data_IF_946948215465
#
_entry.id   IF_946948215465
#
_cell.length_a   1.000
_cell.length_b   1.000
_cell.length_c   1.000
_cell.angle_alpha   90.00
_cell.angle_beta   90.00
_cell.angle_gamma   90.00
#
_symmetry.space_group_name_H-M   'P 1'
#
loop_
_entity.id
_entity.type
_entity.pdbx_description
1 polymer ?
#
# COMPACT_ATOMS: atom_id res chain seq x y z
N UNK A 1 43.83 33.88 -12.85
CA UNK A 1 43.93 33.14 -12.63
C UNK A 1 43.24 33.09 -11.19
N UNK A 2 41.93 32.79 -11.20
CA UNK A 2 41.15 31.36 -10.89
C UNK A 2 41.72 30.41 -9.78
N UNK A 3 41.44 30.83 -8.72
CA UNK A 3 41.59 29.60 -7.67
C UNK A 3 40.35 29.09 -7.81
N UNK A 4 40.20 27.93 -7.70
CA UNK A 4 38.90 27.03 -7.38
C UNK A 4 38.98 26.63 -6.31
N UNK A 5 37.72 27.13 -5.63
CA UNK A 5 37.32 26.29 -4.73
C UNK A 5 36.46 25.34 -4.27
N UNK A 6 37.30 23.80 -4.17
CA UNK A 6 37.00 23.06 -3.91
C UNK A 6 35.61 22.76 -3.03
N UNK A 7 34.22 22.99 -3.77
CA UNK A 7 33.62 22.51 -2.88
C UNK A 7 33.59 20.93 -2.22
N UNK A 8 34.23 21.00 -1.04
CA UNK A 8 33.80 19.42 -0.51
C UNK A 8 32.54 19.50 0.21
N UNK A 9 31.53 18.97 -1.00
CA UNK A 9 30.26 17.79 -0.80
C UNK A 9 30.06 17.05 0.50
N UNK A 10 30.23 16.99 1.51
CA UNK A 10 29.59 16.25 2.76
C UNK A 10 28.68 15.43 1.89
N UNK A 11 29.56 14.49 1.71
CA UNK A 11 28.56 13.38 1.91
C UNK A 11 28.52 12.46 3.36
N UNK A 12 27.29 12.96 4.05
CA UNK A 12 27.01 12.90 5.36
C UNK A 12 26.66 11.06 5.30
N UNK A 13 27.52 10.06 4.88
CA UNK A 13 27.41 8.38 4.95
C UNK A 13 26.87 8.29 6.50
N UNK A 14 26.44 8.08 7.26
CA UNK A 14 26.32 8.14 8.58
C UNK A 14 26.34 6.63 8.05
N UNK A 15 27.51 6.27 7.58
CA UNK A 15 27.75 5.03 8.36
C UNK A 15 28.09 4.61 9.46
N UNK A 16 27.12 4.22 10.27
CA UNK A 16 26.79 3.63 11.65
C UNK A 16 27.67 2.10 11.47
N UNK A 17 28.58 1.56 11.91
CA UNK A 17 28.76 -0.20 11.84
C UNK A 17 27.61 -0.45 12.50
N UNK A 18 26.72 -1.66 11.76
CA UNK A 18 25.48 -1.78 12.18
C UNK A 18 25.57 -2.62 13.47
N UNK A 19 25.28 -1.57 14.20
CA UNK A 19 24.18 -2.13 15.35
C UNK A 19 23.02 -2.84 14.36
N UNK A 20 22.91 -4.28 15.29
CA UNK A 20 21.31 -5.09 15.10
C UNK A 20 20.37 -4.07 15.30
N UNK A 21 19.87 -2.99 14.71
CA UNK A 21 18.88 -1.90 14.66
C UNK A 21 17.39 -2.83 14.26
N UNK A 22 17.06 -2.88 15.94
CA UNK A 22 15.33 -3.58 15.49
C UNK A 22 14.44 -2.91 14.67
N UNK A 23 14.44 -1.67 14.36
CA UNK A 23 13.84 -0.53 13.55
C UNK A 23 15.42 0.35 12.44
N UNK A 24 14.67 0.75 11.63
CA UNK A 24 15.20 1.26 10.67
C UNK A 24 14.16 2.01 9.83
N UNK A 25 14.57 3.48 9.64
CA UNK A 25 13.23 4.38 8.85
C UNK A 25 13.71 5.63 7.75
N UNK A 26 13.33 5.87 6.87
CA UNK A 26 13.97 7.18 6.74
C UNK A 26 13.25 7.41 4.97
N UNK A 27 14.06 8.25 4.49
CA UNK A 27 13.58 8.96 2.85
C UNK A 27 14.33 7.71 1.91
N UNK A 28 13.90 7.57 0.69
CA UNK A 28 14.12 7.33 -0.36
C UNK A 28 13.77 8.23 -1.40
N UNK A 29 14.52 9.03 -2.39
CA UNK A 29 14.67 9.63 -3.95
C UNK A 29 13.91 8.68 -4.68
N UNK A 30 12.98 8.11 -5.24
CA UNK A 30 12.53 7.24 -6.24
C UNK A 30 12.97 7.41 -7.44
N UNK A 31 12.40 9.14 -7.75
CA UNK A 31 12.45 9.98 -8.98
C UNK A 31 12.89 11.38 -8.45
N UNK A 32 13.34 12.44 -9.56
CA UNK A 32 13.95 13.42 -9.35
C UNK A 32 12.84 14.55 -8.46
N UNK A 33 13.14 14.49 -7.30
CA UNK A 33 12.29 15.66 -6.12
C UNK A 33 11.08 15.07 -5.76
N UNK A 34 10.89 13.42 -5.98
CA UNK A 34 10.09 12.32 -4.99
C UNK A 34 10.33 11.08 -4.24
N UNK A 35 10.30 11.75 -2.91
CA UNK A 35 10.57 11.49 -1.76
C UNK A 35 9.41 10.17 -0.71
N UNK A 36 9.88 9.20 -0.66
CA UNK A 36 9.18 8.01 -0.06
C UNK A 36 9.58 7.96 1.00
N UNK A 37 9.05 8.21 2.46
CA UNK A 37 8.76 7.52 3.68
C UNK A 37 8.88 6.01 3.89
N UNK A 38 9.60 5.54 4.68
CA UNK A 38 9.33 3.96 4.99
C UNK A 38 10.39 3.66 6.27
N UNK A 39 9.23 3.03 6.96
CA UNK A 39 9.58 2.59 8.32
C UNK A 39 9.63 0.61 7.97
N UNK A 40 10.73 0.08 8.62
CA UNK A 40 11.02 -1.32 8.57
C UNK A 40 11.08 -1.76 10.37
N UNK A 41 10.69 -2.80 10.20
CA UNK A 41 10.83 -3.48 12.10
C UNK A 41 11.61 -5.01 11.48
N UNK A 42 12.88 -5.02 12.32
CA UNK A 42 13.15 -6.58 12.35
C UNK A 42 12.36 -7.23 13.42
N UNK A 43 11.88 -8.69 13.29
CA UNK A 43 11.22 -9.26 14.04
C UNK A 43 12.21 -9.98 14.98
N UNK A 44 12.34 -10.03 16.57
CA UNK A 44 13.21 -10.51 17.88
C UNK A 44 12.26 -11.48 17.52
N UNK A 45 11.68 -12.34 16.90
CA UNK A 45 11.30 -14.22 16.75
C UNK A 45 11.96 -14.41 15.48
N UNK A 46 12.87 -13.40 14.62
CA UNK A 46 13.44 -14.29 13.49
C UNK A 46 14.30 -15.42 13.34
N UNK A 47 13.86 -16.51 13.38
CA UNK A 47 14.59 -17.63 13.12
C UNK A 47 13.99 -18.69 11.59
N UNK A 48 15.28 -17.80 10.88
CA UNK A 48 15.34 -17.91 9.34
C UNK A 48 16.12 -19.09 9.43
N UNK A 49 15.88 -20.33 8.43
CA UNK A 49 16.77 -21.56 7.89
C UNK A 49 16.61 -22.05 6.39
N UNK A 50 17.45 -22.97 6.09
CA UNK A 50 17.40 -22.68 4.76
C UNK A 50 16.02 -23.82 3.99
N UNK A 51 15.19 -24.19 5.19
CA UNK A 51 14.24 -25.49 4.76
C UNK A 51 12.74 -24.12 5.39
N UNK A 52 13.16 -22.82 6.37
CA UNK A 52 12.22 -22.23 6.78
C UNK A 52 12.33 -20.59 6.52
N UNK A 53 12.50 -20.00 5.53
CA UNK A 53 12.71 -18.77 4.91
C UNK A 53 11.92 -17.60 5.67
N UNK A 54 12.16 -16.84 7.29
CA UNK A 54 11.60 -15.82 7.46
C UNK A 54 11.38 -15.25 6.59
N UNK A 55 9.63 -14.64 6.25
CA UNK A 55 9.07 -13.78 5.29
C UNK A 55 9.58 -12.46 5.69
N UNK A 56 9.18 -11.48 4.84
CA UNK A 56 9.47 -10.05 4.83
C UNK A 56 7.82 -9.20 4.86
N UNK A 57 7.13 -8.52 5.19
CA UNK A 57 5.72 -8.25 4.60
C UNK A 57 5.82 -6.44 4.29
N UNK A 58 5.65 -6.09 3.10
CA UNK A 58 5.34 -4.78 2.75
C UNK A 58 3.89 -4.41 3.08
N UNK A 59 3.58 -3.67 3.87
CA UNK A 59 2.12 -3.48 4.31
C UNK A 59 1.60 -2.11 3.21
N UNK A 60 0.57 -2.22 2.53
CA UNK A 60 0.30 -1.05 1.92
C UNK A 60 -1.51 -0.47 1.88
N UNK A 61 -1.26 0.37 2.72
CA UNK A 61 -2.42 1.07 3.37
C UNK A 61 -3.39 1.38 2.12
N UNK A 62 -4.40 1.53 2.25
CA UNK A 62 -5.90 1.88 1.22
C UNK A 62 -6.15 3.13 1.24
N UNK A 63 -7.65 3.90 0.94
CA UNK A 63 -8.14 5.07 0.41
C UNK A 63 -8.39 5.05 -0.52
N UNK A 64 -7.64 5.10 -2.06
CA UNK A 64 -6.12 6.11 -1.81
C UNK A 64 -5.87 7.10 -0.98
N UNK A 65 -4.60 7.08 -0.60
CA UNK A 65 -4.26 8.41 0.10
C UNK A 65 -4.17 8.00 2.20
N UNK A 66 -4.33 6.61 2.28
CA UNK A 66 -3.94 6.64 3.48
C UNK A 66 -2.42 5.89 4.26
N UNK A 67 -1.99 6.58 5.06
CA UNK A 67 -0.56 6.64 5.50
C UNK A 67 -0.74 5.30 5.88
N UNK A 68 0.35 4.55 5.12
CA UNK A 68 0.92 3.01 5.68
C UNK A 68 1.57 3.06 6.87
N UNK A 69 2.02 3.99 7.46
CA UNK A 69 3.11 4.31 8.49
C UNK A 69 1.78 4.33 9.66
N UNK A 70 0.53 5.22 9.28
CA UNK A 70 -0.30 5.93 10.51
C UNK A 70 -1.17 4.64 10.77
N UNK A 71 -2.04 4.13 9.45
CA UNK A 71 -2.65 2.73 9.63
C UNK A 71 -2.07 1.79 9.97
N UNK A 72 -1.50 0.97 8.72
CA UNK A 72 -0.86 -0.20 8.99
C UNK A 72 0.05 -0.40 10.53
N UNK A 73 1.22 0.72 10.51
CA UNK A 73 1.94 0.55 11.78
C UNK A 73 1.37 0.84 13.04
N UNK A 74 0.11 1.64 13.41
CA UNK A 74 0.18 2.27 14.50
C UNK A 74 -1.11 1.60 14.41
N UNK A 75 -2.32 1.53 13.93
CA UNK A 75 -3.47 1.04 13.82
C UNK A 75 -3.74 -0.20 13.72
N UNK A 76 -2.64 -0.42 12.79
CA UNK A 76 -2.78 -2.29 12.34
C UNK A 76 -1.88 -2.95 12.97
N UNK A 77 -1.00 -3.65 12.24
CA UNK A 77 -0.66 -4.78 13.03
C UNK A 77 1.15 -4.52 13.00
N UNK A 78 1.74 -3.68 13.31
CA UNK A 78 2.44 -2.65 13.79
C UNK A 78 3.11 -2.83 15.23
N UNK A 79 4.21 -2.65 16.07
CA UNK A 79 4.45 -3.50 16.90
C UNK A 79 4.04 -2.49 18.50
N UNK A 80 3.46 -1.12 17.90
CA UNK A 80 3.46 -0.26 19.02
C UNK A 80 1.60 0.38 18.49
N UNK A 81 0.53 0.32 19.35
CA UNK A 81 -0.54 1.53 19.01
C UNK A 81 -0.40 3.08 18.91
N UNK A 82 -1.82 3.51 18.73
CA UNK A 82 -1.12 5.33 18.65
C UNK A 82 -0.69 5.74 19.63
N UNK A 83 -0.93 4.97 20.74
CA UNK A 83 -0.53 5.85 22.02
C UNK A 83 0.99 5.54 22.75
N UNK A 84 1.56 4.55 21.30
CA UNK A 84 3.26 4.17 21.54
C UNK A 84 3.39 2.96 22.40
N UNK A 85 2.02 2.26 22.53
CA UNK A 85 2.12 1.06 23.99
C UNK A 85 2.28 -0.58 22.56
N UNK A 86 3.13 -0.96 23.37
CA UNK A 86 3.35 -2.28 23.12
C UNK A 86 1.81 -3.87 22.43
N UNK A 87 1.62 -3.73 21.30
CA UNK A 87 0.85 -4.44 21.16
C UNK A 87 0.88 -6.13 20.65
N UNK A 88 -0.69 -6.83 21.62
CA UNK A 88 0.37 -8.36 21.76
C UNK A 88 0.03 -8.91 20.19
N UNK A 89 -0.69 -8.25 19.53
CA UNK A 89 -1.21 -8.88 18.38
C UNK A 89 -0.18 -8.46 17.19
N UNK A 90 0.76 -7.68 17.36
CA UNK A 90 1.52 -7.80 16.18
C UNK A 90 2.11 -8.49 15.37
N UNK A 91 2.01 -8.11 13.58
CA UNK A 91 2.98 -9.75 13.48
C UNK A 91 3.93 -9.46 12.94
N UNK A 92 4.86 -8.95 14.16
CA UNK A 92 6.41 -9.05 13.46
C UNK A 92 6.46 -10.44 14.43
N UNK A 93 5.41 -10.87 15.22
CA UNK A 93 5.43 -12.15 15.59
C UNK A 93 6.18 -13.28 14.44
N UNK A 94 6.00 -13.26 13.49
CA UNK A 94 5.93 -14.09 12.28
C UNK A 94 6.58 -13.63 10.89
N UNK A 95 7.02 -12.19 10.99
CA UNK A 95 7.21 -11.78 9.84
C UNK A 95 8.27 -10.35 9.95
N UNK A 96 9.33 -10.32 9.17
CA UNK A 96 10.07 -8.69 9.69
C UNK A 96 8.95 -7.42 8.58
N UNK A 97 8.86 -6.42 8.58
CA UNK A 97 7.58 -5.69 8.86
C UNK A 97 8.23 -4.21 7.92
N UNK A 98 7.84 -3.87 6.59
CA UNK A 98 8.05 -2.53 6.32
C UNK A 98 6.15 -1.85 5.82
N UNK A 99 6.12 -0.57 6.63
CA UNK A 99 5.16 0.45 5.97
C UNK A 99 5.72 1.46 5.26
N UNK A 100 5.45 1.82 4.35
CA UNK A 100 5.14 2.69 3.83
C UNK A 100 4.19 3.66 3.62
N UNK A 101 4.52 5.00 2.81
CA UNK A 101 3.56 6.37 2.89
C UNK A 101 3.52 6.61 1.29
N UNK A 102 2.43 5.43 0.57
CA UNK A 102 2.11 5.46 -0.58
C UNK A 102 0.75 5.61 -1.37
N UNK A 103 0.48 6.44 -2.33
CA UNK A 103 1.55 6.93 -3.43
C UNK A 103 2.28 8.15 -2.90
N UNK A 104 3.44 8.55 -3.16
CA UNK A 104 3.93 10.27 -2.92
C UNK A 104 3.08 11.05 -2.49
N UNK A 105 2.89 12.00 -1.08
CA UNK A 105 2.46 13.02 -1.24
C UNK A 105 1.60 12.54 -0.06
N UNK A 106 1.43 11.24 0.47
CA UNK A 106 0.74 10.99 1.70
C UNK A 106 1.42 10.71 2.32
N UNK A 107 1.05 11.17 4.00
CA UNK A 107 1.69 10.87 5.50
C UNK A 107 2.54 12.07 5.46
N UNK A 108 4.02 10.96 5.19
CA UNK A 108 5.13 11.78 5.47
C UNK A 108 6.26 11.60 4.22
N UNK A 109 5.61 10.69 3.26
CA UNK A 109 6.24 11.13 1.66
C UNK A 109 5.79 12.68 1.18
N UNK A 110 6.54 12.66 0.36
CA UNK A 110 6.53 14.28 -0.07
C UNK A 110 7.01 14.49 -1.41
N UNK A 111 6.78 15.46 -2.24
CA UNK A 111 7.36 15.97 -3.41
C UNK A 111 7.73 17.27 -3.19
N UNK A 112 9.05 17.90 -3.67
CA UNK A 112 9.30 19.45 -3.76
C UNK A 112 8.56 20.43 -5.12
N UNK A 113 8.12 19.18 -6.46
CA UNK A 113 6.92 20.23 -7.12
C UNK A 113 5.94 19.11 -6.59
N UNK A 114 4.57 19.24 -6.98
CA UNK A 114 3.27 19.22 -6.71
C UNK A 114 3.27 18.84 -7.96
N UNK A 115 3.43 19.56 -9.16
CA UNK A 115 3.37 19.06 -10.48
C UNK A 115 3.45 17.00 -10.91
N UNK A 116 4.56 16.73 -10.41
CA UNK A 116 5.56 15.57 -10.03
C UNK A 116 4.69 14.27 -9.69
N UNK A 117 3.42 14.38 -8.76
CA UNK A 117 2.41 13.71 -7.92
C UNK A 117 2.36 12.47 -9.10
N UNK A 118 1.88 11.30 -8.66
CA UNK A 118 1.60 9.82 -9.07
C UNK A 118 0.09 10.28 -9.86
N UNK A 119 -0.01 9.73 -10.93
CA UNK A 119 -1.48 10.49 -11.39
C UNK A 119 -2.30 9.11 -11.96
N UNK A 120 -1.49 7.84 -11.74
CA UNK A 120 -1.68 6.40 -12.23
C UNK A 120 -0.92 5.46 -11.27
N UNK A 121 -2.19 4.42 -10.85
CA UNK A 121 -1.46 3.22 -10.26
C UNK A 121 0.00 2.74 -10.93
N UNK A 122 -0.24 2.70 -12.36
CA UNK A 122 0.98 1.72 -13.23
C UNK A 122 2.31 3.40 -12.51
N UNK A 123 2.33 4.62 -12.17
CA UNK A 123 3.45 5.18 -11.68
C UNK A 123 3.19 5.18 -10.40
N UNK A 124 2.64 4.61 -9.63
CA UNK A 124 2.91 4.37 -8.25
C UNK A 124 3.39 3.01 -8.01
N UNK A 125 3.37 2.49 -9.16
CA UNK A 125 3.57 0.44 -9.53
C UNK A 125 5.30 0.83 -9.06
N UNK A 126 5.75 1.51 -10.29
CA UNK A 126 6.93 1.98 -10.94
C UNK A 126 8.08 2.75 -9.32
N UNK A 127 6.89 3.55 -8.95
CA UNK A 127 7.71 4.61 -7.70
C UNK A 127 7.92 2.98 -6.37
N UNK A 128 6.89 2.07 -6.30
CA UNK A 128 7.50 1.15 -5.01
C UNK A 128 8.49 0.07 -5.94
N UNK A 129 8.48 0.15 -7.18
CA UNK A 129 9.73 -0.83 -7.89
C UNK A 129 11.23 -0.12 -7.38
N UNK A 130 11.14 1.04 -7.43
CA UNK A 130 12.37 1.91 -7.04
C UNK A 130 12.65 1.79 -6.29
N UNK A 131 11.66 2.13 -4.84
CA UNK A 131 11.63 1.65 -3.23
C UNK A 131 12.33 0.62 -3.33
N UNK A 132 11.53 -0.48 -3.86
CA UNK A 132 12.32 -1.33 -2.98
C UNK A 132 13.94 -1.97 -3.87
N UNK A 133 14.17 -1.41 -4.89
CA UNK A 133 15.65 -1.70 -5.07
C UNK A 133 16.47 -0.40 -4.19
N UNK A 134 16.04 0.41 -3.62
CA UNK A 134 16.90 1.08 -2.43
C UNK A 134 16.56 0.61 -1.30
N UNK A 135 15.22 -0.32 -1.35
CA UNK A 135 15.58 -1.13 0.46
C UNK A 135 16.24 -2.67 0.56
N UNK A 136 16.58 -3.26 -1.04
CA UNK A 136 17.25 -3.89 -1.21
C UNK A 136 18.95 -3.61 -0.41
N UNK A 137 19.66 -2.65 -0.96
CA UNK A 137 20.81 -2.27 -0.23
C UNK A 137 20.48 -1.61 1.46
N UNK A 138 19.68 -1.06 1.79
CA UNK A 138 19.27 -1.05 3.00
C UNK A 138 19.34 -1.71 4.13
N UNK A 139 18.44 -3.15 3.83
CA UNK A 139 17.39 -4.14 4.32
C UNK A 139 18.42 -5.35 3.71
N UNK A 140 19.74 -6.01 4.08
CA UNK A 140 20.48 -7.01 2.93
C UNK A 140 19.66 -8.28 3.66
N UNK A 141 18.53 -8.23 4.22
CA UNK A 141 17.87 -9.56 4.81
C UNK A 141 16.65 -9.87 3.26
N UNK A 142 16.63 -8.75 2.57
CA UNK A 142 15.47 -8.82 1.15
C UNK A 142 16.30 -9.86 0.98
N UNK A 143 17.31 -9.82 0.21
CA UNK A 143 17.87 -10.78 -1.00
C UNK A 143 17.80 -12.26 -0.59
N UNK A 144 17.40 -12.88 0.77
CA UNK A 144 17.11 -14.08 0.97
C UNK A 144 16.15 -14.20 2.11
N UNK A 145 14.82 -13.24 2.34
CA UNK A 145 13.91 -13.38 2.31
C UNK A 145 12.80 -13.12 1.42
N UNK A 146 11.46 -14.55 1.42
CA UNK A 146 10.52 -13.57 0.77
C UNK A 146 10.01 -12.70 1.19
N UNK A 147 9.46 -11.67 0.15
CA UNK A 147 8.75 -10.77 0.57
C UNK A 147 7.49 -11.00 -0.02
N UNK A 148 6.57 -10.37 0.97
CA UNK A 148 5.03 -10.37 0.81
C UNK A 148 4.43 -9.20 0.45
N UNK A 149 3.86 -8.92 -0.59
CA UNK A 149 2.56 -7.26 -0.36
C UNK A 149 1.64 -7.82 -0.33
N UNK A 150 1.81 -7.11 0.73
CA UNK A 150 -0.06 -6.97 1.79
C UNK A 150 -0.90 -6.13 1.88
N UNK A 151 -2.05 -5.93 1.36
CA UNK A 151 -2.49 -4.30 0.74
C UNK A 151 -4.34 -4.75 1.52
N UNK A 152 -5.03 -3.17 1.92
CA UNK A 152 -6.40 -3.51 2.37
C UNK A 152 -6.61 -2.68 1.58
N UNK A 153 -8.10 -2.46 1.61
CA UNK A 153 -9.07 -1.80 0.59
C UNK A 153 -8.05 -1.10 -0.73
N UNK A 154 -8.09 -0.17 -1.02
CA UNK A 154 -7.62 0.32 -2.08
C UNK A 154 -5.78 -0.16 -2.45
N UNK A 155 -5.52 -0.70 -1.51
CA UNK A 155 -3.68 -0.77 -0.95
C UNK A 155 -3.75 -2.20 -1.55
N UNK A 156 -4.61 -3.28 -1.75
CA UNK A 156 -5.36 -4.10 -2.85
C UNK A 156 -5.10 -4.21 -3.49
N UNK A 157 -5.34 -3.47 -4.41
CA UNK A 157 -5.24 -3.03 -5.86
C UNK A 157 -3.83 -2.75 -6.48
N UNK A 158 -3.10 -1.90 -5.47
CA UNK A 158 -1.59 -1.44 -5.19
C UNK A 158 -0.95 -2.43 -5.39
N UNK A 159 -1.02 -3.82 -4.57
CA UNK A 159 -0.12 -5.05 -4.08
C UNK A 159 -0.58 -6.02 -5.20
N UNK A 160 -1.47 -5.71 -6.07
CA UNK A 160 -1.47 -6.51 -7.15
C UNK A 160 -0.85 -5.84 -8.60
N UNK A 161 -0.88 -4.22 -8.36
CA UNK A 161 -0.14 -4.16 -9.67
C UNK A 161 0.75 -3.56 -9.15
N UNK A 162 2.20 -3.36 -7.89
CA UNK A 162 3.18 -3.85 -7.75
C UNK A 162 3.83 -4.91 -7.70
N UNK A 163 3.45 -5.80 -7.24
CA UNK A 163 3.07 -7.70 -7.90
C UNK A 163 3.82 -7.64 -9.25
N UNK A 164 2.99 -7.54 -10.16
CA UNK A 164 3.46 -7.31 -11.44
C UNK A 164 4.90 -6.71 -11.81
N UNK A 165 4.50 -5.24 -11.29
CA UNK A 165 5.58 -4.43 -11.67
C UNK A 165 7.48 -4.93 -10.58
N UNK A 166 6.73 -5.40 -10.06
CA UNK A 166 7.99 -6.12 -9.14
C UNK A 166 8.54 -8.01 -9.64
N UNK A 167 7.74 -8.23 -10.12
CA UNK A 167 7.56 -9.81 -10.88
C UNK A 167 8.38 -9.35 -12.18
N UNK A 168 7.93 -8.65 -13.24
CA UNK A 168 8.46 -7.50 -13.93
C UNK A 168 10.61 -7.58 -13.86
N UNK A 169 10.51 -6.47 -13.00
CA UNK A 169 11.98 -6.31 -12.51
C UNK A 169 12.58 -7.39 -11.99
N UNK A 170 11.99 -8.60 -11.40
CA UNK A 170 13.15 -9.54 -11.21
C UNK A 170 13.42 -10.41 -12.57
N UNK A 171 12.43 -10.54 -13.68
CA UNK A 171 12.43 -10.94 -14.41
C UNK A 171 13.55 -11.03 -15.46
N UNK A 172 13.76 -9.64 -15.37
CA UNK A 172 14.60 -8.58 -16.21
C UNK A 172 16.16 -8.51 -15.36
N UNK A 173 16.05 -9.53 -14.25
CA UNK A 173 17.37 -9.05 -13.48
C UNK A 173 17.67 -7.94 -13.18
N UNK A 174 16.59 -6.60 -12.70
CA UNK A 174 16.91 -5.08 -12.25
C UNK A 174 16.25 -5.29 -11.13
N UNK A 175 16.58 -6.24 -10.12
CA UNK A 175 15.42 -6.23 -8.87
C UNK A 175 15.81 -7.96 -8.61
N UNK A 176 17.21 -7.58 -7.11
CA UNK A 176 17.35 -9.35 -6.64
C UNK A 176 16.65 -9.07 -5.66
N UNK A 177 15.32 -9.89 -5.39
CA UNK A 177 14.73 -10.36 -4.47
C UNK A 177 13.27 -11.79 -4.58
N UNK A 178 13.42 -12.02 -3.63
CA UNK A 178 11.87 -13.15 -4.21
C UNK A 178 10.63 -12.58 -3.51
N UNK A 179 9.70 -12.50 -4.37
CA UNK A 179 8.54 -12.00 -3.94
C UNK A 179 7.91 -13.74 -3.66
N UNK A 180 7.34 -13.77 -2.53
CA UNK A 180 7.05 -14.88 -2.44
C UNK A 180 5.35 -14.89 -2.03
N UNK A 181 4.51 -13.48 -2.54
CA UNK A 181 3.07 -13.47 -2.70
C UNK A 181 2.55 -11.77 -2.69
N UNK A 182 1.43 -11.89 -3.26
CA UNK A 182 0.45 -10.76 -3.10
C UNK A 182 -0.74 -11.51 -2.10
N UNK A 183 -0.95 -10.59 -1.00
CA UNK A 183 -2.47 -10.69 -0.13
C UNK A 183 -2.97 -9.60 -0.40
N UNK A 184 -4.12 -9.87 -0.10
CA UNK A 184 -5.44 -8.95 -0.71
C UNK A 184 -6.85 -8.84 0.53
N UNK A 185 -6.07 -8.44 1.82
CA UNK A 185 -7.56 -7.74 2.38
C UNK A 185 -7.94 -7.15 1.84
N UNK A 186 -9.56 -7.47 2.33
CA UNK A 186 -10.71 -6.79 2.24
C UNK A 186 -10.88 -5.51 1.05
N UNK A 187 -10.18 -6.11 -0.55
CA UNK A 187 -10.07 -5.10 -1.21
C UNK A 187 -10.76 -4.46 -2.63
N UNK A 188 -10.79 -3.52 -2.81
CA UNK A 188 -11.37 -2.72 -3.67
C UNK A 188 -10.49 -3.27 -5.14
N UNK A 189 -11.18 -4.19 -5.74
CA UNK A 189 -9.86 -4.84 -6.93
C UNK A 189 -11.15 -4.47 -8.37
N UNK A 190 -12.45 -4.89 -8.16
CA UNK A 190 -13.38 -5.18 -9.10
C UNK A 190 -14.44 -4.31 -9.54
N UNK A 191 -14.23 -2.90 -9.43
CA UNK A 191 -15.73 -2.13 -9.30
C UNK A 191 -16.80 -2.03 -9.48
N UNK A 192 -17.27 -2.86 -10.93
CA UNK A 192 -18.49 -3.48 -11.32
C UNK A 192 -18.71 -4.52 -10.42
N UNK A 193 -17.73 -5.64 -10.04
CA UNK A 193 -18.30 -7.00 -9.15
C UNK A 193 -18.60 -6.27 -7.91
N UNK A 194 -17.61 -5.08 -7.67
CA UNK A 194 -18.27 -4.60 -5.76
C UNK A 194 -19.84 -3.84 -6.21
N UNK A 195 -20.03 -3.41 -7.24
CA UNK A 195 -21.22 -2.55 -7.53
C UNK A 195 -22.30 -3.65 -7.55
N UNK A 196 -22.50 -4.96 -8.09
CA UNK A 196 -23.38 -5.60 -8.81
C UNK A 196 -23.73 -6.53 -7.22
N UNK A 197 -22.90 -6.66 -6.25
CA UNK A 197 -22.29 -7.84 -5.02
C UNK A 197 -23.68 -6.67 -3.78
N UNK A 198 -22.87 -5.42 -3.83
CA UNK A 198 -23.61 -4.70 -2.81
C UNK A 198 -24.34 -4.63 -1.83
N UNK A 199 -25.84 -4.69 -2.88
CA UNK A 199 -27.04 -4.39 -2.12
C UNK A 199 -27.83 -5.70 -1.78
N UNK A 200 -27.12 -7.13 -2.24
CA UNK A 200 -27.48 -8.42 -2.23
C UNK A 200 -27.11 -8.46 -0.85
N UNK A 201 -25.89 -8.57 -0.66
CA UNK A 201 -25.22 -8.50 0.44
C UNK A 201 -25.38 -7.63 1.86
N UNK A 202 -25.73 -6.42 1.78
CA UNK A 202 -26.35 -5.41 2.85
C UNK A 202 -27.89 -6.62 3.00
N UNK A 203 -28.84 -6.65 1.84
CA UNK A 203 -29.77 -7.50 2.29
C UNK A 203 -29.35 -8.60 3.49
N UNK A 204 -28.73 -9.47 2.32
CA UNK A 204 -28.50 -10.78 3.29
C UNK A 204 -27.67 -10.49 4.90
N UNK A 205 -27.18 -9.71 5.16
CA UNK A 205 -26.61 -9.38 6.49
C UNK A 205 -27.87 -8.59 7.42
N UNK A 206 -29.24 -8.03 7.09
CA UNK A 206 -30.14 -7.42 7.23
C UNK A 206 -29.81 -6.21 7.42
N UNK A 207 -28.93 -5.43 6.59
CA UNK A 207 -28.58 -3.68 6.60
C UNK A 207 -29.59 -3.41 5.59
N UNK A 208 -29.91 -3.77 4.87
CA UNK A 208 -31.25 -3.44 3.76
C UNK A 208 -32.59 -4.15 3.95
N UNK A 209 -33.67 -3.33 3.54
CA UNK A 209 -35.11 -4.39 3.05
C UNK A 209 -35.13 -4.90 2.24
N UNK A 210 -35.80 -5.85 1.64
CA UNK A 210 -36.17 -6.43 0.63
C UNK A 210 -36.51 -5.43 -0.74
N UNK A 211 -37.25 -4.40 0.14
CA UNK A 211 -37.56 -3.37 -1.35
C UNK A 211 -36.92 -2.24 -1.62
N UNK A 212 -35.68 -2.21 -0.75
CA UNK A 212 -34.38 -1.38 -0.90
C UNK A 212 -33.49 -2.18 -2.60
N UNK A 213 -33.63 -3.15 -2.04
CA UNK A 213 -32.70 -4.29 -3.49
C UNK A 213 -33.01 -3.84 -4.62
N UNK A 214 -33.84 -4.20 -5.64
CA UNK A 214 -34.30 -4.31 -6.87
C UNK A 214 -33.45 -2.29 -7.31
N UNK A 215 -33.79 -1.23 -6.60
CA UNK A 215 -33.72 0.12 -6.78
C UNK A 215 -31.82 0.44 -6.79
N UNK A 216 -31.47 -0.36 -6.05
CA UNK A 216 -30.00 -0.62 -5.87
C UNK A 216 -29.41 -0.98 -6.48
N UNK A 217 -29.50 -2.28 -7.52
CA UNK A 217 -29.42 -2.94 -8.13
C UNK A 217 -29.21 -2.59 -10.02
N UNK A 218 -30.39 -1.86 -10.08
CA UNK A 218 -30.87 -1.17 -11.05
C UNK A 218 -29.16 -0.02 -11.34
N UNK A 219 -29.44 0.99 -10.51
CA UNK A 219 -27.85 1.49 -10.28
C UNK A 219 -26.48 0.83 -10.19
N UNK A 220 -26.28 -0.36 -9.97
CA UNK A 220 -25.30 -0.88 -10.32
C UNK A 220 -24.91 -1.52 -11.15
N UNK A 221 -26.37 -1.63 -12.72
CA UNK A 221 -26.17 -2.14 -13.56
C UNK A 221 -25.56 -0.60 -14.53
N UNK A 222 -26.14 0.30 -14.15
CA UNK A 222 -25.65 1.22 -14.85
C UNK A 222 -23.90 1.46 -14.70
N UNK A 223 -23.70 1.58 -13.75
CA UNK A 223 -22.08 1.49 -12.86
C UNK A 223 -21.35 0.79 -13.71
N UNK A 224 -22.15 -0.55 -13.93
CA UNK A 224 -20.98 -1.74 -14.90
C UNK A 224 -21.33 -1.11 -16.50
N UNK A 225 -22.27 -0.68 -16.92
CA UNK A 225 -22.62 -0.08 -18.33
C UNK A 225 -21.45 1.14 -18.86
N UNK A 226 -21.50 2.36 -17.78
CA UNK A 226 -20.14 3.17 -17.93
C UNK A 226 -19.17 3.02 -18.03
N UNK A 227 -18.89 1.51 -17.15
CA UNK A 227 -17.21 1.15 -17.52
C UNK A 227 -17.21 0.93 -18.16
N UNK A 228 -18.03 -0.36 -18.70
CA UNK A 228 -17.77 -0.92 -19.85
C UNK A 228 -17.74 0.10 -21.21
N UNK A 229 -18.56 0.96 -21.20
CA UNK A 229 -18.37 2.47 -22.30
C UNK A 229 -17.07 3.13 -21.68
N UNK A 230 -16.00 2.77 -21.57
CA UNK A 230 -14.69 3.76 -20.63
C UNK A 230 -15.43 5.19 -20.33
N UNK A 231 -16.32 5.41 -20.17
CA UNK A 231 -17.20 6.61 -19.04
C UNK A 231 -16.84 6.91 -17.56
N UNK A 232 -15.32 6.74 -17.07
CA UNK A 232 -15.36 6.61 -15.98
C UNK A 232 -15.02 7.45 -14.97
N UNK A 233 -15.13 8.79 -15.21
CA UNK A 233 -15.51 9.75 -14.50
C UNK A 233 -17.42 10.25 -14.42
N UNK A 234 -18.02 9.88 -15.15
CA UNK A 234 -19.46 9.08 -14.84
C UNK A 234 -19.96 7.94 -14.17
N UNK A 235 -19.29 6.69 -14.33
CA UNK A 235 -19.24 5.79 -13.84
C UNK A 235 -18.64 5.78 -12.26
N UNK A 236 -17.56 6.78 -11.79
CA UNK A 236 -17.26 7.30 -10.32
C UNK A 236 -18.88 7.74 -9.82
N UNK A 237 -19.21 8.88 -10.36
CA UNK A 237 -20.28 9.62 -10.01
C UNK A 237 -21.40 8.90 -10.04
N UNK A 238 -22.02 7.70 -10.91
CA UNK A 238 -23.18 6.86 -10.40
C UNK A 238 -22.95 6.01 -9.13
N UNK A 239 -21.73 5.24 -9.38
CA UNK A 239 -21.05 4.77 -7.68
C UNK A 239 -21.22 5.53 -6.93
N UNK A 240 -20.68 6.08 -6.58
CA UNK A 240 -20.71 7.22 -5.35
C UNK A 240 -22.59 7.79 -4.85
N UNK A 241 -23.37 7.93 -6.25
CA UNK A 241 -24.62 8.29 -5.71
C UNK A 241 -25.85 7.00 -5.79
N UNK A 242 -24.75 5.43 -5.95
CA UNK A 242 -25.44 3.91 -5.13
C UNK A 242 -24.89 4.32 -4.15
N UNK A 243 -23.38 4.17 -3.54
CA UNK A 243 -23.44 4.07 -2.21
C UNK A 243 -24.15 5.13 -1.48
N UNK A 244 -24.12 6.41 -1.89
CA UNK A 244 -25.09 6.93 -0.81
C UNK A 244 -26.57 6.89 -1.08
N UNK A 245 -27.09 6.62 -2.02
CA UNK A 245 -28.48 5.52 -1.88
C UNK A 245 -28.54 4.27 -0.81
N UNK A 246 -27.61 3.79 -0.93
CA UNK A 246 -27.14 2.52 0.32
C UNK A 246 -27.41 3.12 1.95
N UNK A 247 -26.75 4.29 1.83
CA UNK A 247 -26.56 4.51 3.30
C UNK A 247 -27.68 5.07 3.75
N UNK A 248 -28.83 5.77 2.93
CA UNK A 248 -29.67 6.17 3.28
C UNK A 248 -30.97 5.30 3.40
N UNK A 249 -30.15 4.02 2.91
CA UNK A 249 -31.66 2.48 2.82
C UNK A 249 -31.25 2.08 4.14
N UNK A 250 -30.51 2.24 4.38
CA UNK A 250 -29.53 1.33 5.78
C UNK A 250 -29.52 2.13 7.05
N UNK A 251 -30.09 3.27 7.18
CA UNK A 251 -30.12 4.10 8.13
C UNK A 251 -28.96 4.42 8.88
N UNK A 252 -28.07 4.73 7.92
CA UNK A 252 -26.73 5.83 7.98
C UNK A 252 -25.87 4.79 8.72
N UNK A 253 -25.98 2.68 8.70
CA UNK A 253 -25.74 2.69 9.51
C UNK A 253 -24.32 1.35 8.57
N UNK A 254 -24.39 1.67 6.95
CA UNK A 254 -23.51 1.03 6.22
C UNK A 254 -22.63 2.43 5.83
N UNK A 255 -21.64 3.34 6.23
CA UNK A 255 -20.70 4.28 6.04
C UNK A 255 -19.89 3.51 4.94
N UNK A 256 -19.79 3.66 3.82
CA UNK A 256 -18.49 3.17 2.60
C UNK A 256 -17.09 3.98 3.26
#
# INVERSE_FOLDING_TARGET
>A
MWQPSILLLCFILQGAVAADRSEVWGYVEIRHKVHLFWWYYKSPHRASSPIKAWPTILWLEGGPGGSGVGGGNFQGIGPLDVNLKPRNSTWLQKADLIFVDLPVGVGYSYVEDPSVLATTDVQVAADATELLKALTKEIPTLHSSPLFLVGESYGGKLAAKIGISVARAIHAGALKLTLGGVVLGDSWISPDDFALSYAQLLRDVSRLSDEAVAPLNRMAAIVKEQIAARQFTTAKMTWTNLVDLIDQQSDGVVSA
#
